data_IF_000612699810
#
_entry.id   IF_000612699810
#
_cell.length_a   1.000
_cell.length_b   1.000
_cell.length_c   1.000
_cell.angle_alpha   90.00
_cell.angle_beta   90.00
_cell.angle_gamma   90.00
#
_symmetry.space_group_name_H-M   'P 1'
#
loop_
_entity.id
_entity.type
_entity.pdbx_description
1 polymer ?
#
# COMPACT_ATOMS: atom_id res chain seq x y z
N UNK A 1 -5.63 -17.86 -4.32
CA UNK A 1 -6.18 -17.25 -4.53
C UNK A 1 -5.17 -16.50 -5.40
N UNK A 2 -6.14 -16.67 -6.93
CA UNK A 2 -5.68 -15.61 -8.10
C UNK A 2 -6.26 -14.64 -8.03
N UNK A 3 -5.65 -13.13 -7.97
CA UNK A 3 -5.85 -11.98 -8.04
C UNK A 3 -6.19 -11.98 -9.87
N UNK A 4 -7.18 -12.62 -9.86
CA UNK A 4 -7.49 -12.48 -11.72
C UNK A 4 -8.66 -11.20 -11.91
N UNK A 5 -8.73 -10.80 -11.29
CA UNK A 5 -9.64 -9.37 -12.15
C UNK A 5 -8.81 -8.02 -12.16
N UNK A 6 -7.28 -8.59 -12.59
CA UNK A 6 -6.26 -6.75 -12.74
C UNK A 6 -7.45 -5.88 -14.32
N UNK A 7 -8.45 -5.30 -13.59
CA UNK A 7 -8.95 -3.94 -13.91
C UNK A 7 -8.36 -3.38 -13.42
N UNK A 8 -7.30 -3.27 -12.93
CA UNK A 8 -6.27 -2.25 -12.36
C UNK A 8 -5.78 -0.93 -12.86
N UNK A 9 -6.37 -0.32 -13.57
CA UNK A 9 -5.86 0.57 -14.07
C UNK A 9 -5.82 1.75 -13.74
N UNK A 10 -4.27 1.93 -12.85
CA UNK A 10 -4.03 2.75 -11.87
C UNK A 10 -4.14 2.70 -10.14
N UNK A 11 -4.72 2.00 -9.41
CA UNK A 11 -4.99 2.30 -8.07
C UNK A 11 -5.34 0.92 -7.47
N UNK A 12 -4.49 0.90 -6.24
CA UNK A 12 -4.86 -0.63 -5.65
C UNK A 12 -5.12 -0.03 -4.21
N UNK A 13 -5.97 -0.65 -4.28
CA UNK A 13 -6.66 -0.64 -2.16
C UNK A 13 -6.31 -1.98 -1.33
N UNK A 14 -5.34 -1.88 -0.16
CA UNK A 14 -5.60 -2.74 0.54
C UNK A 14 -5.99 -2.85 2.16
N UNK A 15 -7.23 -3.34 2.53
CA UNK A 15 -7.27 -2.74 3.88
C UNK A 15 -6.55 -3.87 4.91
N UNK A 16 -6.16 -3.38 5.88
CA UNK A 16 -5.62 -4.00 7.56
C UNK A 16 -5.79 -3.76 8.39
N UNK A 17 -6.20 -4.54 9.11
CA UNK A 17 -6.54 -4.44 10.61
C UNK A 17 -5.80 -3.46 11.66
N UNK A 18 -4.31 -4.13 11.51
CA UNK A 18 -2.98 -3.70 12.51
C UNK A 18 -2.12 -3.08 11.33
N UNK A 19 -1.01 -2.01 11.99
CA UNK A 19 -0.39 -1.56 11.32
C UNK A 19 1.28 -2.22 10.57
N UNK A 20 1.17 -3.53 11.56
CA UNK A 20 2.28 -4.24 11.13
C UNK A 20 1.77 -5.81 9.97
N UNK A 21 0.03 -5.54 9.67
CA UNK A 21 -0.28 -5.81 8.20
C UNK A 21 0.05 -5.09 7.21
N UNK A 22 -0.38 -3.44 7.35
CA UNK A 22 -0.07 -3.17 6.24
C UNK A 22 0.81 -2.68 5.94
N UNK A 23 2.17 -3.00 6.59
CA UNK A 23 3.92 -2.85 6.31
C UNK A 23 3.99 -4.40 5.85
N UNK A 24 3.49 -5.36 6.40
CA UNK A 24 3.56 -6.75 5.63
C UNK A 24 2.73 -6.84 3.62
N UNK A 25 1.50 -6.16 3.77
CA UNK A 25 1.14 -5.91 2.46
C UNK A 25 2.00 -4.82 1.79
N UNK A 26 2.26 -4.18 2.11
CA UNK A 26 2.96 -3.12 1.20
C UNK A 26 4.36 -3.58 0.87
N UNK A 27 4.95 -4.24 1.86
CA UNK A 27 6.49 -4.86 0.85
C UNK A 27 5.92 -6.53 0.47
N UNK A 28 5.05 -6.78 0.58
CA UNK A 28 4.34 -8.44 -0.33
C UNK A 28 3.97 -7.41 -1.60
N UNK A 29 3.30 -6.67 -1.67
CA UNK A 29 2.84 -6.16 -2.94
C UNK A 29 4.06 -5.35 -4.02
N UNK A 30 5.30 -4.51 -3.56
CA UNK A 30 6.26 -4.43 -3.97
C UNK A 30 6.74 -5.25 -4.60
N UNK A 31 7.14 -5.96 -3.84
CA UNK A 31 8.19 -8.12 -4.32
C UNK A 31 7.46 -8.00 -4.97
N UNK A 32 6.06 -8.66 -5.65
CA UNK A 32 5.24 -8.84 -6.66
C UNK A 32 5.10 -8.44 -7.93
N UNK A 33 4.85 -6.72 -7.37
CA UNK A 33 5.17 -5.56 -8.49
C UNK A 33 6.54 -6.17 -8.90
N UNK A 34 7.64 -5.72 -8.22
CA UNK A 34 8.96 -6.07 -8.87
C UNK A 34 9.20 -7.14 -9.77
N UNK A 35 8.64 -8.33 -9.08
CA UNK A 35 8.52 -9.80 -9.81
C UNK A 35 8.02 -9.56 -11.13
N UNK A 36 7.34 -9.05 -11.33
CA UNK A 36 6.52 -8.93 -12.68
C UNK A 36 6.84 -7.61 -13.73
N UNK A 37 7.62 -6.88 -13.41
CA UNK A 37 8.51 -5.81 -13.72
C UNK A 37 6.93 -4.32 -13.81
N UNK A 38 6.59 -4.42 -12.80
CA UNK A 38 5.82 -3.17 -12.69
C UNK A 38 6.36 -2.17 -11.56
N UNK A 39 6.53 -1.11 -11.87
CA UNK A 39 6.83 0.12 -10.82
C UNK A 39 5.91 0.79 -10.18
N UNK A 40 6.36 0.73 -8.95
CA UNK A 40 5.44 1.16 -7.58
C UNK A 40 5.70 2.80 -7.20
N UNK A 41 4.74 3.48 -7.76
CA UNK A 41 4.80 5.01 -7.84
C UNK A 41 4.68 5.39 -6.00
N UNK A 42 6.08 5.68 -5.56
CA UNK A 42 6.00 5.86 -4.19
C UNK A 42 5.09 6.90 -3.88
N UNK A 43 5.23 8.13 -4.54
CA UNK A 43 4.38 9.37 -3.92
C UNK A 43 3.01 9.24 -4.33
N UNK A 44 2.61 8.60 -5.25
CA UNK A 44 1.21 8.04 -5.74
C UNK A 44 0.64 7.00 -4.03
N UNK A 45 1.27 6.63 -3.89
CA UNK A 45 0.67 5.63 -2.81
C UNK A 45 0.99 5.95 -0.97
N UNK A 46 -1.01 5.88 -0.81
CA UNK A 46 -1.30 6.78 0.41
C UNK A 46 -1.55 5.73 1.31
N UNK A 47 -1.68 5.82 2.46
CA UNK A 47 -2.33 5.34 3.52
C UNK A 47 -3.53 5.88 4.08
N UNK A 48 -4.66 5.54 3.87
CA UNK A 48 -5.93 6.10 4.78
C UNK A 48 -6.38 5.04 5.90
N UNK A 49 -5.94 5.88 7.60
CA UNK A 49 -6.44 5.11 8.18
C UNK A 49 -7.72 5.21 9.26
N UNK A 50 -8.18 4.63 9.48
CA UNK A 50 -9.83 4.73 10.07
C UNK A 50 -9.57 4.15 11.45
N UNK A 51 -9.81 5.26 12.51
CA UNK A 51 -9.95 4.89 14.09
C UNK A 51 -8.84 4.28 14.61
N UNK A 52 -7.47 4.86 14.05
CA UNK A 52 -6.27 3.81 14.21
C UNK A 52 -5.08 4.97 15.12
N UNK A 53 -4.49 4.80 16.00
CA UNK A 53 -3.50 5.91 16.08
C UNK A 53 -2.21 4.94 15.57
N UNK A 54 -1.38 5.11 14.78
CA UNK A 54 -0.26 4.34 14.12
C UNK A 54 0.86 5.71 14.35
N UNK A 55 1.85 5.39 15.56
CA UNK A 55 2.79 6.46 15.65
C UNK A 55 4.16 5.98 14.74
N UNK A 56 4.29 5.09 13.81
CA UNK A 56 4.89 4.52 13.18
C UNK A 56 4.63 4.56 12.02
N UNK A 57 5.39 5.27 10.74
CA UNK A 57 5.33 5.70 9.07
C UNK A 57 5.01 4.32 8.60
N UNK A 58 4.28 3.74 7.45
CA UNK A 58 4.60 2.85 6.33
C UNK A 58 5.59 3.17 5.75
N UNK A 59 6.27 2.38 4.91
CA UNK A 59 7.56 2.78 4.16
C UNK A 59 7.10 1.65 2.89
N UNK A 60 7.86 2.33 1.68
CA UNK A 60 8.38 1.34 0.87
C UNK A 60 9.65 1.93 0.31
N UNK A 61 10.39 0.89 0.62
CA UNK A 61 12.25 1.08 0.44
C UNK A 61 12.75 2.34 1.20
N UNK A 62 12.27 2.51 2.10
CA UNK A 62 12.61 3.26 3.29
C UNK A 62 11.94 4.73 3.06
N UNK A 63 10.74 4.93 1.98
CA UNK A 63 10.01 6.19 1.94
C UNK A 63 9.29 6.03 2.71
N UNK A 64 8.47 7.05 3.22
CA UNK A 64 7.39 7.37 4.07
C UNK A 64 5.95 7.78 3.47
N UNK A 65 5.02 6.49 3.63
CA UNK A 65 4.36 6.83 2.71
C UNK A 65 3.14 8.53 3.66
N UNK A 66 2.61 8.92 2.75
CA UNK A 66 1.49 10.03 3.09
C UNK A 66 0.08 9.37 3.47
N UNK A 67 0.03 9.46 4.84
CA UNK A 67 -1.32 9.69 5.29
C UNK A 67 -2.42 10.46 4.96
N UNK A 68 -3.25 10.10 4.42
CA UNK A 68 -4.52 11.03 4.27
C UNK A 68 -5.73 10.44 5.09
N UNK A 69 -6.75 11.41 5.02
CA UNK A 69 -7.50 11.49 5.48
C UNK A 69 -9.20 11.17 4.77
N UNK A 70 -9.11 10.88 3.47
CA UNK A 70 -9.89 10.35 2.33
C UNK A 70 -8.92 10.22 1.16
N UNK A 71 -9.23 9.52 0.37
CA UNK A 71 -8.83 9.58 -1.08
C UNK A 71 -10.00 10.17 -2.06
N UNK A 72 -9.24 11.04 -2.94
CA UNK A 72 -10.19 12.06 -3.72
C UNK A 72 -9.62 11.78 -5.41
#
# INVERSE_FOLDING_TARGET
MQLDDLNFADDLALLSQTQQQMQEKTTSVTAASAAIGLKIHKGKSKVLRYNTACTNPITIDGEDLEDVKTFT
#
